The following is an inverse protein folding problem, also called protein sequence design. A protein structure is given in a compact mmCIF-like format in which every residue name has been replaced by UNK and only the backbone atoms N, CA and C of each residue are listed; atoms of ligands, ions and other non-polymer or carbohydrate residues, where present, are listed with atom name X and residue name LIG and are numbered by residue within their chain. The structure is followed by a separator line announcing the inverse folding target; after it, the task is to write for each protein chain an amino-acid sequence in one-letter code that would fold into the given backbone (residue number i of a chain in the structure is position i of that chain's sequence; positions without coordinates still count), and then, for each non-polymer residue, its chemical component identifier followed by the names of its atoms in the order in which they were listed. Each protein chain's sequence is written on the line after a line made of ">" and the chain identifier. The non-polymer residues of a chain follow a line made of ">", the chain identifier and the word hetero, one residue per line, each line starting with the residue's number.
data_IF_452961626088
#
_entry.id   IF_452961626088
#
_cell.length_a   1.000
_cell.length_b   1.000
_cell.length_c   1.000
_cell.angle_alpha   90.00
_cell.angle_beta   90.00
_cell.angle_gamma   90.00
#
_symmetry.space_group_name_H-M   'P 1'
#
loop_
_entity.id
_entity.type
_entity.pdbx_description
1 polymer ?
#
# COMPACT_ATOMS: atom_id res chain seq x y z
N UNK A 1 4.03 -17.05 3.92
CA UNK A 1 2.95 -16.10 4.54
C UNK A 1 3.39 -15.98 5.55
N UNK A 2 3.29 -14.75 6.72
CA UNK A 2 3.95 -14.72 8.14
C UNK A 2 3.16 -16.14 9.03
N UNK A 3 4.18 -16.93 9.61
CA UNK A 3 3.35 -18.10 10.71
C UNK A 3 2.32 -17.82 11.58
N UNK A 4 1.49 -18.15 12.13
CA UNK A 4 0.59 -18.22 12.90
C UNK A 4 1.00 -19.23 14.39
N UNK A 5 2.03 -19.95 14.42
CA UNK A 5 2.44 -20.68 15.26
C UNK A 5 3.24 -19.53 15.51
N UNK A 6 3.46 -19.79 17.45
CA UNK A 6 4.29 -19.09 18.33
C UNK A 6 5.37 -19.63 18.39
N UNK A 7 5.90 -20.69 18.34
CA UNK A 7 7.63 -21.08 18.67
C UNK A 7 7.99 -20.33 17.31
N UNK A 8 7.62 -20.90 16.14
CA UNK A 8 7.90 -19.60 14.90
C UNK A 8 8.07 -18.77 14.78
N UNK A 9 7.32 -18.27 15.26
CA UNK A 9 7.33 -16.58 15.70
C UNK A 9 8.37 -16.30 16.75
N UNK A 10 8.29 -17.18 18.01
CA UNK A 10 9.24 -16.45 18.68
C UNK A 10 10.78 -17.34 18.15
N UNK A 11 11.17 -17.99 16.90
CA UNK A 11 12.49 -17.84 16.50
C UNK A 11 13.16 -16.83 15.14
N UNK A 12 11.94 -16.66 14.72
CA UNK A 12 11.73 -14.98 13.78
C UNK A 12 12.68 -14.07 14.56
N UNK A 13 12.14 -14.06 16.10
CA UNK A 13 11.81 -12.81 16.76
C UNK A 13 13.64 -12.79 17.17
N UNK A 14 14.14 -14.32 17.88
CA UNK A 14 15.02 -14.69 18.44
C UNK A 14 16.23 -14.14 17.61
N UNK A 15 16.13 -14.62 16.00
CA UNK A 15 17.08 -14.70 15.04
C UNK A 15 17.37 -13.23 14.37
N UNK A 16 16.49 -12.35 14.72
CA UNK A 16 16.66 -11.17 14.23
C UNK A 16 17.04 -10.44 15.82
N UNK A 17 16.47 -10.55 16.87
CA UNK A 17 16.98 -9.89 18.03
C UNK A 17 18.90 -10.23 18.24
N UNK A 18 18.66 -11.45 17.79
CA UNK A 18 20.45 -11.80 17.95
C UNK A 18 21.36 -10.95 16.83
N UNK A 19 20.76 -10.27 15.55
CA UNK A 19 21.69 -9.76 14.63
C UNK A 19 21.21 -7.87 14.47
N UNK A 20 20.16 -7.49 15.41
CA UNK A 20 19.87 -6.12 15.03
C UNK A 20 19.17 -5.95 16.67
N UNK A 21 19.00 -4.59 16.84
CA UNK A 21 18.52 -3.71 17.82
C UNK A 21 17.11 -3.94 17.70
N UNK A 22 15.94 -4.27 17.94
CA UNK A 22 14.75 -3.97 18.11
C UNK A 22 13.99 -3.01 18.94
N UNK A 23 14.90 -2.01 19.61
CA UNK A 23 14.10 -0.54 20.23
C UNK A 23 13.17 -0.21 19.29
N UNK A 24 12.08 0.38 19.49
CA UNK A 24 11.69 1.31 18.83
C UNK A 24 11.28 0.63 16.99
N UNK A 25 11.53 -0.23 17.05
CA UNK A 25 10.49 -0.84 15.80
C UNK A 25 9.92 -0.83 15.70
N UNK A 26 8.51 -0.63 15.01
CA UNK A 26 7.28 -1.07 15.06
C UNK A 26 6.83 -2.64 15.09
N UNK A 27 5.87 -3.04 15.49
CA UNK A 27 5.86 -4.35 15.54
C UNK A 27 6.34 -5.26 16.57
N UNK A 28 7.59 -4.91 17.40
CA UNK A 28 8.28 -5.48 18.01
C UNK A 28 7.91 -5.08 19.79
N UNK A 29 8.03 -5.83 20.94
CA UNK A 29 7.61 -5.29 21.99
C UNK A 29 8.18 -6.97 23.10
N UNK A 30 8.92 -6.24 24.02
CA UNK A 30 9.78 -6.90 25.13
C UNK A 30 9.15 -7.19 26.54
N UNK A 31 8.73 -8.24 26.78
CA UNK A 31 8.42 -8.77 28.21
C UNK A 31 9.51 -9.43 28.78
N UNK A 32 9.78 -9.40 29.92
CA UNK A 32 10.64 -10.01 31.14
C UNK A 32 12.24 -10.49 29.90
N UNK A 33 12.64 -9.05 29.25
CA UNK A 33 13.63 -9.81 28.92
C UNK A 33 13.79 -10.17 27.22
N UNK A 34 12.64 -10.53 27.08
CA UNK A 34 12.09 -11.75 25.88
C UNK A 34 11.40 -10.32 24.60
N UNK A 35 12.22 -10.55 23.63
CA UNK A 35 11.40 -9.73 22.08
C UNK A 35 10.22 -10.67 21.80
N UNK A 36 9.31 -9.69 21.57
CA UNK A 36 7.88 -10.37 20.60
C UNK A 36 7.93 -9.93 19.50
N UNK A 37 6.87 -10.26 18.49
CA UNK A 37 6.50 -9.98 17.41
C UNK A 37 4.87 -9.92 17.56
N UNK A 38 4.16 -8.62 17.30
CA UNK A 38 2.73 -8.14 17.56
C UNK A 38 2.18 -8.49 16.18
N UNK A 39 2.34 -9.67 15.57
CA UNK A 39 1.24 -10.39 14.57
C UNK A 39 0.56 -11.49 15.18
N UNK A 40 -0.96 -11.49 14.68
CA UNK A 40 -1.36 -12.33 15.45
C UNK A 40 -1.98 -13.44 14.38
N UNK A 41 -1.98 -13.24 12.82
CA UNK A 41 -2.73 -13.84 12.17
C UNK A 41 -1.61 -13.63 10.69
N UNK A 42 -1.99 -14.79 10.38
CA UNK A 42 -1.03 -15.01 9.26
C UNK A 42 -1.43 -14.07 7.71
N UNK A 43 -0.54 -13.76 6.86
CA UNK A 43 -0.57 -12.89 5.85
C UNK A 43 0.86 -12.56 5.46
N UNK A 44 0.68 -11.78 4.37
CA UNK A 44 1.90 -11.31 3.66
C UNK A 44 2.54 -10.17 3.87
N UNK A 45 3.78 -10.00 4.53
CA UNK A 45 4.29 -8.25 5.13
C UNK A 45 4.79 -7.88 3.52
N UNK A 46 3.83 -6.51 3.68
CA UNK A 46 4.08 -5.27 2.67
C UNK A 46 5.18 -4.41 3.23
N UNK A 47 6.63 -4.35 2.86
CA UNK A 47 6.99 -3.48 2.47
C UNK A 47 6.87 -1.70 2.55
N UNK A 48 6.67 -1.22 3.23
CA UNK A 48 6.22 0.51 3.09
C UNK A 48 7.62 1.21 2.76
N UNK A 49 7.53 1.59 1.90
CA UNK A 49 9.48 2.37 1.79
C UNK A 49 9.51 3.88 1.25
N UNK A 50 10.17 4.62 1.46
CA UNK A 50 10.54 6.10 1.11
C UNK A 50 11.12 6.29 0.22
N UNK A 51 11.70 7.46 -0.35
CA UNK A 51 12.82 7.80 -1.17
C UNK A 51 13.73 7.28 -1.47
N UNK A 52 14.36 6.84 -0.48
CA UNK A 52 15.90 6.40 -0.64
C UNK A 52 15.71 4.67 -0.70
N UNK A 53 14.60 3.82 -0.75
CA UNK A 53 14.18 2.70 -0.53
C UNK A 53 14.33 2.08 0.72
N UNK A 54 14.28 2.91 2.08
CA UNK A 54 14.55 2.37 3.22
C UNK A 54 13.22 1.72 3.77
N UNK A 55 12.81 0.60 4.02
CA UNK A 55 11.86 0.35 5.15
C UNK A 55 11.07 1.37 5.85
N UNK A 56 10.21 2.19 5.76
CA UNK A 56 9.60 3.03 7.05
C UNK A 56 8.81 1.95 7.90
N UNK A 57 8.18 0.97 7.52
CA UNK A 57 7.09 0.13 8.17
C UNK A 57 6.45 -0.97 7.49
N UNK A 58 6.37 -1.91 8.13
CA UNK A 58 5.33 -3.06 7.23
C UNK A 58 3.98 -2.95 7.22
N UNK A 59 3.05 -3.71 6.35
CA UNK A 59 1.76 -4.22 5.90
C UNK A 59 1.08 -5.48 6.37
N UNK A 60 0.68 -6.10 6.72
CA UNK A 60 0.10 -7.50 6.73
C UNK A 60 -1.28 -7.10 5.84
N UNK A 61 -1.13 -7.97 4.66
CA UNK A 61 -2.38 -8.44 4.27
C UNK A 61 -2.42 -9.42 4.64
N UNK A 62 -3.59 -10.06 5.38
CA UNK A 62 -4.16 -11.02 6.01
C UNK A 62 -4.37 -12.06 5.33
N UNK A 63 -4.24 -13.73 5.18
CA UNK A 63 -5.01 -14.32 4.22
C UNK A 63 -5.84 -14.81 4.54
N UNK A 64 -6.74 -14.60 5.54
CA UNK A 64 -8.09 -14.59 6.08
C UNK A 64 -8.25 -13.29 6.55
N UNK A 65 -9.07 -12.36 6.36
CA UNK A 65 -9.91 -11.32 7.22
C UNK A 65 -10.60 -11.60 8.06
N UNK A 66 -10.46 -10.30 9.27
CA UNK A 66 -11.55 -10.55 10.17
C UNK A 66 -12.85 -10.65 9.50
N UNK A 67 -13.54 -11.39 10.28
CA UNK A 67 -15.16 -11.04 9.85
C UNK A 67 -15.89 -10.22 10.57
N UNK A 68 -16.52 -9.16 10.45
CA UNK A 68 -17.17 -7.95 11.31
C UNK A 68 -18.90 -8.61 11.05
N UNK A 69 -19.54 -8.83 12.50
CA UNK A 69 -21.14 -8.23 12.03
C UNK A 69 -21.61 -6.93 12.47
N UNK A 70 -22.41 -6.98 11.54
CA UNK A 70 -22.75 -5.37 11.27
C UNK A 70 -24.13 -4.96 11.15
N UNK A 71 -24.83 -4.79 11.87
CA UNK A 71 -26.78 -4.63 12.21
C UNK A 71 -26.96 -3.89 11.24
N UNK A 72 -28.24 -3.70 10.23
CA UNK A 72 -28.03 -2.71 9.40
C UNK A 72 -29.68 -1.91 9.75
N UNK A 73 -29.66 -0.79 9.56
CA UNK A 73 -30.57 0.32 10.54
C UNK A 73 -32.07 -0.60 10.23
N UNK A 74 -32.69 -1.64 9.47
CA UNK A 74 -33.75 -2.76 9.80
C UNK A 74 -33.15 -3.69 10.39
N UNK A 75 -32.40 -3.74 11.38
CA UNK A 75 -32.17 -4.57 12.37
C UNK A 75 -31.41 -6.20 11.80
N UNK A 76 -31.67 -6.03 10.66
CA UNK A 76 -30.64 -7.67 10.07
C UNK A 76 -29.40 -7.38 10.29
N UNK A 77 -28.70 -8.73 10.78
CA UNK A 77 -27.21 -8.46 10.85
C UNK A 77 -26.77 -9.25 9.54
N UNK A 78 -25.99 -8.76 9.53
CA UNK A 78 -25.15 -9.05 8.16
C UNK A 78 -23.84 -9.20 8.74
N UNK A 79 -22.90 -10.22 7.94
CA UNK A 79 -21.20 -10.35 7.87
C UNK A 79 -20.76 -9.61 7.15
N UNK A 80 -19.70 -8.63 7.14
CA UNK A 80 -18.86 -7.99 6.52
C UNK A 80 -17.36 -8.13 6.43
N UNK A 81 -16.64 -8.73 5.53
CA UNK A 81 -15.44 -9.15 5.63
C UNK A 81 -14.20 -7.41 5.91
N UNK A 82 -14.08 -7.38 7.10
CA UNK A 82 -13.11 -6.23 8.22
C UNK A 82 -12.40 -5.93 7.25
N UNK A 83 -11.11 -4.95 7.85
CA UNK A 83 -10.07 -4.80 7.59
C UNK A 83 -9.01 -6.22 6.81
N UNK A 84 -8.71 -5.83 5.50
CA UNK A 84 -7.89 -6.74 4.79
C UNK A 84 -6.39 -6.35 5.28
N UNK A 85 -5.95 -5.38 5.65
CA UNK A 85 -4.88 -4.85 5.59
C UNK A 85 -4.55 -4.39 7.04
N UNK A 86 -3.35 -4.28 7.57
CA UNK A 86 -3.29 -3.71 9.41
C UNK A 86 -1.69 -3.68 9.09
N UNK A 87 -1.20 -2.30 9.72
CA UNK A 87 0.06 -1.98 10.13
C UNK A 87 1.04 -2.98 10.79
N UNK A 88 2.14 -3.65 10.77
CA UNK A 88 2.43 -4.26 12.25
C UNK A 88 3.38 -3.30 12.96
N UNK A 89 2.36 -3.09 14.13
CA UNK A 89 2.53 -1.69 15.16
C UNK A 89 2.39 -2.99 16.82
N UNK A 90 3.25 -2.40 17.52
CA UNK A 90 3.19 -2.58 18.94
C UNK A 90 2.36 -1.67 19.63
N UNK A 91 1.66 -0.72 19.29
CA UNK A 91 1.57 0.41 19.80
C UNK A 91 0.65 -0.27 21.53
N UNK A 92 0.26 -1.05 21.35
CA UNK A 92 -1.17 -1.22 22.33
C UNK A 92 -0.26 -1.98 23.55
N UNK A 93 1.19 -2.53 23.22
CA UNK A 93 2.26 -2.80 23.96
C UNK A 93 3.19 -1.68 24.27
N UNK A 94 2.77 -0.62 24.76
CA UNK A 94 3.12 0.73 25.04
C UNK A 94 4.05 0.24 26.42
N UNK A 95 3.56 -0.47 27.39
CA UNK A 95 4.09 -0.72 28.93
C UNK A 95 5.25 -1.53 28.43
N UNK A 96 5.51 -2.31 27.22
CA UNK A 96 6.41 -3.06 27.28
C UNK A 96 7.10 -2.79 25.93
N UNK A 97 7.54 -1.57 26.02
CA UNK A 97 8.65 -0.89 25.13
C UNK A 97 7.64 -1.12 23.32
N UNK A 98 6.55 -0.97 23.32
CA UNK A 98 5.91 -1.69 21.69
C UNK A 98 5.89 -0.22 21.64
N UNK A 99 5.92 0.06 20.21
CA UNK A 99 6.39 1.32 19.18
C UNK A 99 5.03 1.47 18.23
N UNK A 100 4.04 2.41 17.50
CA UNK A 100 3.13 2.59 16.61
C UNK A 100 4.11 3.04 15.48
N UNK A 101 3.15 2.27 14.36
CA UNK A 101 3.66 3.20 13.31
C UNK A 101 2.77 4.46 12.94
N UNK A 102 3.39 5.25 11.83
CA UNK A 102 2.63 6.29 11.04
C UNK A 102 2.30 5.75 10.46
N UNK A 103 0.85 6.85 9.38
CA UNK A 103 0.45 5.53 8.13
C UNK A 103 1.52 6.29 6.92
N UNK A 104 2.46 5.70 6.86
CA UNK A 104 3.55 6.02 5.52
C UNK A 104 2.79 5.95 4.35
N UNK A 105 3.72 7.19 3.24
CA UNK A 105 2.90 6.76 1.91
C UNK A 105 4.64 5.62 1.30
N UNK A 106 3.83 4.78 0.50
CA UNK A 106 4.97 4.33 -0.43
C UNK A 106 5.32 4.35 -1.34
N UNK A 107 6.56 4.25 -1.52
CA UNK A 107 6.97 5.11 -2.76
C UNK A 107 7.45 4.29 -4.02
N UNK A 108 7.81 3.52 -5.02
CA UNK A 108 8.62 2.87 -6.09
C UNK A 108 8.49 3.28 -6.88
N UNK A 109 9.46 2.57 -8.14
CA UNK A 109 9.61 2.93 -9.62
C UNK A 109 10.31 3.84 -9.73
N UNK A 110 10.95 4.32 -10.77
CA UNK A 110 11.85 5.78 -10.96
C UNK A 110 11.86 7.05 -10.19
N UNK A 111 12.85 6.82 -8.79
CA UNK A 111 12.62 7.93 -8.53
C UNK A 111 13.13 9.62 -8.55
N UNK A 112 13.59 9.80 -10.14
CA UNK A 112 14.09 10.36 -11.27
C UNK A 112 13.10 10.98 -12.04
N UNK A 113 11.80 10.32 -12.21
CA UNK A 113 10.81 11.10 -12.59
C UNK A 113 10.64 12.10 -12.24
N UNK A 114 10.42 13.26 -13.25
CA UNK A 114 9.11 14.11 -13.12
C UNK A 114 7.40 14.51 -13.22
N UNK A 115 7.15 12.80 -13.20
CA UNK A 115 6.02 12.45 -13.34
C UNK A 115 5.76 11.67 -11.67
N UNK A 116 4.80 12.08 -11.36
CA UNK A 116 4.49 11.02 -9.75
C UNK A 116 3.11 10.40 -10.50
N UNK A 117 3.03 9.06 -10.19
CA UNK A 117 1.21 8.36 -10.31
C UNK A 117 0.78 8.05 -8.98
N UNK A 118 -0.30 8.11 -8.04
CA UNK A 118 -0.63 8.34 -6.67
C UNK A 118 -1.90 7.58 -7.07
N UNK A 119 -1.80 6.32 -6.40
CA UNK A 119 -2.59 5.38 -6.40
C UNK A 119 -2.90 5.00 -4.67
N UNK A 120 -3.72 3.97 -4.21
CA UNK A 120 -4.42 3.42 -3.26
C UNK A 120 -3.49 2.02 -3.03
N UNK A 121 -2.73 1.64 -1.54
CA UNK A 121 -2.32 0.78 -1.34
C UNK A 121 -0.71 0.52 -2.00
N UNK A 122 0.00 0.31 -1.34
CA UNK A 122 1.59 0.24 -1.63
C UNK A 122 1.85 -1.33 -2.71
N UNK A 123 1.13 -2.39 -2.56
CA UNK A 123 1.35 -3.22 -3.24
C UNK A 123 0.47 -2.82 -4.23
N UNK A 124 -0.91 -2.17 -4.47
CA UNK A 124 -0.76 -2.19 -5.80
C UNK A 124 0.16 -0.96 -6.52
N UNK A 125 0.88 0.40 -6.28
CA UNK A 125 1.78 0.51 -7.10
C UNK A 125 2.97 0.33 -7.07
N UNK A 126 3.56 -0.78 -6.25
CA UNK A 126 4.62 -1.80 -7.03
C UNK A 126 4.30 -2.74 -8.07
N UNK A 127 2.63 -3.13 -8.14
CA UNK A 127 2.43 -3.99 -9.63
C UNK A 127 2.42 -3.18 -10.35
N UNK A 128 1.76 -2.04 -10.44
CA UNK A 128 1.20 -0.59 -11.04
C UNK A 128 2.82 -0.27 -12.00
N UNK A 129 3.44 0.36 -11.01
CA UNK A 129 4.88 0.59 -11.43
C UNK A 129 5.81 -0.53 -12.34
N UNK A 130 5.98 -1.69 -11.70
CA UNK A 130 6.58 -3.12 -12.54
C UNK A 130 5.83 -3.15 -13.89
N UNK A 131 4.42 -3.13 -13.99
CA UNK A 131 3.56 -3.57 -15.25
C UNK A 131 3.99 -1.99 -16.43
N UNK A 132 4.02 -1.03 -15.99
CA UNK A 132 4.19 0.30 -16.65
C UNK A 132 5.32 0.70 -16.89
N UNK A 133 6.61 -0.17 -16.66
CA UNK A 133 8.09 0.16 -17.35
C UNK A 133 8.52 0.95 -15.89
N UNK A 134 8.12 0.70 -14.92
CA UNK A 134 9.33 1.24 -13.77
C UNK A 134 8.76 2.57 -13.71
N UNK A 135 7.52 3.14 -13.64
CA UNK A 135 7.55 4.42 -13.39
C UNK A 135 6.92 4.78 -12.50
N UNK A 136 7.22 5.81 -11.73
CA UNK A 136 6.71 6.32 -10.10
C UNK A 136 5.52 6.29 -9.86
N UNK A 137 5.45 5.72 -8.67
CA UNK A 137 4.34 5.21 -7.77
C UNK A 137 4.34 5.46 -6.20
N UNK A 138 3.20 6.75 -5.98
CA UNK A 138 3.12 6.56 -4.73
C UNK A 138 1.51 5.66 -4.26
N UNK A 139 2.09 4.97 -3.06
CA UNK A 139 0.48 4.35 -2.77
C UNK A 139 0.29 4.52 -1.54
N UNK A 140 -0.88 5.40 -1.13
CA UNK A 140 -2.03 5.66 0.16
C UNK A 140 -1.78 4.41 0.59
N UNK A 141 -1.28 3.95 2.21
CA UNK A 141 -1.85 3.39 2.67
C UNK A 141 -3.05 3.16 3.14
N UNK A 142 -3.83 3.57 2.38
CA UNK A 142 -5.07 3.98 2.67
C UNK A 142 -5.85 5.31 2.22
N UNK A 143 -6.99 5.81 1.14
CA UNK A 143 -7.17 6.52 0.22
C UNK A 143 -7.62 8.09 1.21
N UNK A 144 -7.76 7.84 2.83
CA UNK A 144 -7.72 8.59 3.70
C UNK A 144 -6.59 9.04 4.58
N UNK A 145 -5.48 8.37 4.56
CA UNK A 145 -4.13 8.69 4.98
C UNK A 145 -3.21 9.43 4.03
N UNK A 146 -3.53 11.00 4.10
CA UNK A 146 -3.08 11.59 3.62
C UNK A 146 -2.05 12.75 4.53
N UNK A 147 -1.76 11.90 5.62
CA UNK A 147 -1.12 12.69 6.63
C UNK A 147 0.12 13.36 5.91
N UNK A 148 0.91 12.59 5.29
CA UNK A 148 2.50 12.50 4.71
C UNK A 148 2.55 12.74 3.20
N UNK A 149 1.42 13.37 2.94
CA UNK A 149 1.20 13.08 1.38
C UNK A 149 2.20 14.64 0.83
N UNK A 150 1.54 15.97 1.57
CA UNK A 150 2.46 17.05 1.73
C UNK A 150 3.78 16.99 1.34
N UNK A 151 4.34 16.45 2.30
CA UNK A 151 5.87 15.98 2.95
C UNK A 151 6.17 15.81 1.21
N UNK A 152 5.89 14.27 1.22
CA UNK A 152 6.17 13.35 -0.48
C UNK A 152 6.60 13.95 -0.88
N UNK A 153 5.21 14.48 -1.22
CA UNK A 153 5.25 15.01 -2.90
C UNK A 153 6.53 16.48 -2.80
N UNK A 154 6.63 17.35 -1.94
CA UNK A 154 7.54 18.49 -1.62
C UNK A 154 8.84 17.93 -1.89
N UNK A 155 9.49 16.23 -1.46
CA UNK A 155 10.36 15.85 -1.08
C UNK A 155 10.66 15.28 -3.13
N UNK A 156 9.60 14.74 -3.49
CA UNK A 156 9.91 14.38 -4.73
C UNK A 156 9.79 15.47 -5.58
N UNK A 157 9.08 16.50 -5.83
CA UNK A 157 9.06 17.88 -6.61
C UNK A 157 8.56 17.51 -7.96
N UNK A 158 7.95 16.63 -8.26
CA UNK A 158 7.43 16.53 -9.48
C UNK A 158 6.46 17.79 -10.12
N UNK A 159 7.02 17.80 -11.50
CA UNK A 159 6.36 18.52 -12.26
C UNK A 159 5.15 18.27 -12.46
N UNK A 160 4.34 16.78 -12.78
CA UNK A 160 3.14 16.45 -13.35
C UNK A 160 2.99 15.53 -11.92
N UNK A 161 1.59 15.48 -11.69
CA UNK A 161 0.94 14.49 -10.77
C UNK A 161 -0.05 13.63 -11.50
N UNK A 162 -0.26 12.79 -11.65
CA UNK A 162 -1.26 11.70 -11.96
C UNK A 162 -1.98 10.72 -10.68
N UNK A 163 -3.14 11.60 -10.78
CA UNK A 163 -3.83 10.16 -9.09
C UNK A 163 -4.63 9.44 -10.52
N UNK A 164 -4.50 8.30 -9.89
CA UNK A 164 -5.12 7.15 -10.40
C UNK A 164 -6.02 6.36 -9.01
N UNK A 165 -6.58 6.56 -8.52
CA UNK A 165 -7.05 6.31 -7.46
C UNK A 165 -8.50 4.85 -7.88
N UNK A 166 -8.86 4.38 -6.94
CA UNK A 166 -9.80 3.40 -7.78
C UNK A 166 -11.03 3.47 -8.25
N UNK A 167 -11.71 3.01 -9.57
CA UNK A 167 -12.87 3.22 -9.83
C UNK A 167 -14.31 3.20 -9.32
N UNK A 168 -14.09 2.89 -7.97
CA UNK A 168 -15.05 2.90 -7.19
C UNK A 168 -15.27 4.37 -6.40
N UNK A 169 -15.14 5.57 -6.35
CA UNK A 169 -14.70 6.94 -6.80
C UNK A 169 -16.14 7.12 -6.81
N UNK A 170 -16.73 6.56 -8.10
CA UNK A 170 -17.74 6.94 -9.00
C UNK A 170 -19.09 6.65 -8.04
N UNK A 171 -18.96 5.97 -6.99
CA UNK A 171 -20.17 5.62 -6.48
C UNK A 171 -20.23 5.62 -4.99
N UNK A 172 -18.78 6.07 -4.43
CA UNK A 172 -18.42 5.70 -3.03
C UNK A 172 -18.22 7.54 -2.81
N UNK A 173 -19.25 8.35 -1.77
CA UNK A 173 -18.98 9.73 -1.48
C UNK A 173 -17.98 10.14 -0.86
N UNK A 174 -17.13 8.58 0.73
CA UNK A 174 -16.04 8.51 1.66
C UNK A 174 -14.59 8.94 0.47
N UNK A 175 -14.85 7.89 -0.49
CA UNK A 175 -13.51 8.14 -1.60
C UNK A 175 -13.47 9.25 -2.67
N UNK A 176 -14.85 10.04 -2.93
CA UNK A 176 -14.86 11.38 -3.51
C UNK A 176 -14.22 12.62 -2.67
N UNK A 177 -14.45 12.33 -1.39
CA UNK A 177 -14.07 13.08 -0.24
C UNK A 177 -12.62 12.98 -0.14
N UNK A 178 -12.09 12.49 -0.41
CA UNK A 178 -10.75 12.10 0.27
C UNK A 178 -10.28 12.75 -1.28
N UNK A 179 -10.33 12.31 -2.77
CA UNK A 179 -10.15 12.79 -4.04
C UNK A 179 -9.75 14.20 -3.66
N UNK A 180 -11.24 15.18 -3.35
CA UNK A 180 -11.13 16.81 -3.26
C UNK A 180 -9.66 16.53 -2.10
N UNK A 181 -9.63 16.41 -1.11
CA UNK A 181 -8.29 16.39 -0.52
C UNK A 181 -7.08 16.20 -0.64
N UNK A 182 -6.79 15.01 -1.64
CA UNK A 182 -5.85 14.78 -2.41
C UNK A 182 -5.00 15.93 -3.35
N UNK A 183 -6.57 16.27 -3.46
CA UNK A 183 -6.25 17.50 -5.16
C UNK A 183 -6.26 18.74 -4.46
N UNK A 184 -6.48 19.22 -3.87
CA UNK A 184 -6.30 20.44 -2.81
C UNK A 184 -5.00 20.02 -2.11
N UNK A 185 -4.26 19.21 -1.86
CA UNK A 185 -2.73 19.26 -1.68
C UNK A 185 -1.83 19.00 -2.34
N UNK A 186 -1.95 17.85 -3.86
CA UNK A 186 -1.00 17.72 -4.68
C UNK A 186 -1.28 19.04 -5.75
N UNK A 187 -2.39 19.64 -6.09
CA UNK A 187 -2.20 20.45 -7.26
C UNK A 187 -1.63 21.83 -7.03
N UNK A 188 -1.25 22.58 -5.42
CA UNK A 188 -0.28 23.31 -5.44
C UNK A 188 0.93 23.02 -5.65
N UNK A 189 1.53 21.72 -5.76
CA UNK A 189 2.82 21.21 -5.44
C UNK A 189 3.30 20.66 -6.73
N UNK A 190 2.95 20.94 -7.83
CA UNK A 190 3.63 20.39 -9.52
C UNK A 190 2.57 21.97 -9.81
N UNK A 191 3.46 21.37 -11.90
CA UNK A 191 3.03 22.36 -12.55
C UNK A 191 1.44 21.33 -13.32
N UNK A 192 1.35 20.38 -13.44
CA UNK A 192 0.35 19.81 -13.67
C UNK A 192 -0.35 18.79 -13.16
N UNK A 193 -1.64 18.83 -12.72
CA UNK A 193 -2.28 17.83 -11.97
C UNK A 193 -3.63 16.73 -12.59
N UNK A 194 -3.47 16.12 -12.99
CA UNK A 194 -4.77 15.09 -13.66
C UNK A 194 -5.41 14.12 -13.21
N UNK A 195 -6.12 13.86 -13.03
CA UNK A 195 -6.78 12.24 -12.49
C UNK A 195 -6.65 11.20 -13.88
N UNK A 196 -6.58 9.99 -13.78
CA UNK A 196 -6.80 9.22 -14.77
C UNK A 196 -8.01 8.17 -14.84
N UNK A 197 -8.74 8.49 -15.96
CA UNK A 197 -9.87 6.91 -15.59
C UNK A 197 -9.41 6.06 -16.88
N UNK A 198 -10.05 4.73 -16.05
CA UNK A 198 -10.09 3.46 -17.17
C UNK A 198 -11.64 2.81 -16.78
N UNK A 199 -11.82 1.93 -17.76
CA UNK A 199 -12.65 0.79 -17.89
C UNK A 199 -13.41 0.44 -16.31
N UNK A 200 -14.75 0.25 -15.81
CA UNK A 200 -15.18 0.35 -14.50
C UNK A 200 -15.14 -0.90 -14.15
N UNK A 201 -14.75 -1.83 -15.06
CA UNK A 201 -14.75 -3.30 -14.85
C UNK A 201 -13.29 -3.51 -14.19
N UNK A 202 -12.18 -2.63 -14.06
CA UNK A 202 -10.91 -2.44 -13.82
C UNK A 202 -10.84 -1.59 -12.62
N UNK A 203 -10.76 -3.00 -10.95
CA UNK A 203 -11.33 -1.83 -10.29
C UNK A 203 -9.94 -0.84 -10.08
N UNK A 204 -8.60 -1.30 -10.03
CA UNK A 204 -7.45 -0.69 -10.01
C UNK A 204 -6.31 -0.45 -10.93
N UNK A 205 -5.78 0.78 -11.18
CA UNK A 205 -4.30 0.94 -11.68
C UNK A 205 -3.51 -0.08 -12.08
N UNK A 206 -3.09 -0.98 -11.30
CA UNK A 206 -2.66 -2.24 -11.41
C UNK A 206 -3.28 -3.23 -12.58
N UNK A 207 -5.04 -3.16 -12.50
CA UNK A 207 -5.61 -4.04 -13.04
C UNK A 207 -5.55 -3.56 -14.71
N UNK A 208 -5.65 -2.15 -14.55
CA UNK A 208 -5.47 -1.26 -15.82
C UNK A 208 -4.37 -1.44 -16.40
N UNK A 209 -2.95 -1.69 -16.01
CA UNK A 209 -1.78 -1.75 -16.59
C UNK A 209 -1.70 -3.03 -16.29
N UNK A 210 -1.82 -4.16 -16.05
CA UNK A 210 -1.89 -5.53 -16.50
C UNK A 210 -2.24 -5.88 -17.78
N UNK A 211 -3.82 -5.64 -18.21
CA UNK A 211 -4.33 -5.70 -19.21
C UNK A 211 -3.81 -4.64 -20.34
N UNK A 212 -3.51 -3.50 -20.18
CA UNK A 212 -2.46 -2.90 -21.42
C UNK A 212 -1.32 -3.67 -21.82
N UNK A 213 -0.75 -4.18 -20.61
CA UNK A 213 0.81 -4.81 -21.42
C UNK A 213 0.15 -5.69 -21.81
N UNK A 214 -0.61 -6.58 -21.74
CA UNK A 214 -1.13 -8.04 -22.06
C UNK A 214 -1.21 -7.89 -23.43
N UNK A 215 -1.82 -6.77 -23.63
CA UNK A 215 -2.66 -6.28 -25.42
C UNK A 215 -1.10 -5.77 -26.44
N UNK A 216 0.31 -4.87 -25.49
CA UNK A 216 1.57 -4.47 -26.15
C UNK A 216 1.66 -5.96 -26.20
N UNK A 217 1.84 -7.28 -25.59
CA UNK A 217 2.15 -8.54 -25.87
C UNK A 217 2.03 -8.71 -27.30
N UNK A 218 0.69 -8.95 -26.80
CA UNK A 218 -0.22 -9.48 -28.14
C UNK A 218 -0.25 -8.67 -29.42
N UNK A 219 0.14 -7.60 -29.92
CA UNK A 219 0.43 -7.03 -30.85
C UNK A 219 1.65 -6.60 -31.06
N UNK A 220 2.55 -7.13 -30.39
CA UNK A 220 4.08 -7.55 -30.86
C UNK A 220 4.45 -8.71 -31.47
N UNK A 221 3.84 -9.96 -30.56
CA UNK A 221 3.29 -11.18 -31.08
C UNK A 221 2.91 -11.50 -32.79
N UNK A 222 1.38 -10.60 -32.76
CA UNK A 222 1.12 -10.58 -34.09
C UNK A 222 1.65 -9.69 -35.33
N UNK A 223 2.17 -8.64 -35.03
CA UNK A 223 3.32 -7.98 -35.73
C UNK A 223 4.75 -9.11 -36.26
N UNK A 224 5.25 -9.75 -35.32
CA UNK A 224 6.39 -10.86 -35.45
C UNK A 224 6.31 -11.55 -36.55
N UNK A 225 4.58 -12.13 -35.99
CA UNK A 225 4.46 -13.20 -37.29
C UNK A 225 3.93 -13.11 -38.45
N UNK A 226 3.76 -11.63 -38.85
CA UNK A 226 3.92 -11.02 -39.88
C UNK A 226 4.66 -10.61 -40.70
N UNK A 227 6.15 -10.55 -40.01
CA UNK A 227 7.21 -9.92 -40.45
C UNK A 227 8.06 -11.82 -41.17
N UNK A 228 7.47 -13.27 -41.05
CA UNK A 228 7.66 -14.18 -41.16
C UNK A 228 7.11 -14.75 -41.80
N UNK A 229 5.64 -14.43 -42.46
CA UNK A 229 5.19 -14.81 -43.70
C UNK A 229 5.55 -14.07 -45.17
#
# INVERSE_FOLDING_TARGET
>A
SFPTDNAERQWICDSLAARYDLHGMPGFYRTDGIWHIAAFKSGILIPIRDKQNLIQGLQIRFDNPPVKRVTTPEGITIEKTGTRFMWLSSAKQKKFEGTSVPSYIHITGNRDSDTVYLTEGGLKADAASYLSGDKLFIGLTGVQNTGFLKEVISLLGPKKIVECVDMDVRSNPQVQKAQVKIQAICAPLCETYKRLFWPIDQKGIDDYSATCSTTILIVRFALLNKMWQ
#
